data_IF_796323064836
#
_entry.id   IF_796323064836
#
_cell.length_a   1.000
_cell.length_b   1.000
_cell.length_c   1.000
_cell.angle_alpha   90.00
_cell.angle_beta   90.00
_cell.angle_gamma   90.00
#
_symmetry.space_group_name_H-M   'P 1'
#
loop_
_entity.id
_entity.type
_entity.pdbx_description
1 polymer ?
#
# COMPACT_ATOMS: atom_id res chain seq x y z
N UNK A 1 -16.77 -26.77 4.25
CA UNK A 1 -15.82 -25.66 3.49
C UNK A 1 -15.79 -24.72 3.80
N UNK A 2 -16.79 -23.28 4.24
CA UNK A 2 -16.03 -22.45 4.21
C UNK A 2 -15.57 -22.26 5.85
N UNK A 3 -15.49 -22.92 6.79
CA UNK A 3 -15.22 -22.60 8.25
C UNK A 3 -13.89 -23.31 7.89
N UNK A 4 -13.50 -24.60 7.07
CA UNK A 4 -12.17 -25.08 6.43
C UNK A 4 -11.43 -24.54 6.27
N UNK A 5 -11.92 -23.08 5.20
CA UNK A 5 -11.22 -22.72 4.31
C UNK A 5 -10.47 -20.83 5.76
N UNK A 6 -11.68 -20.71 6.34
CA UNK A 6 -11.12 -19.86 7.52
C UNK A 6 -10.22 -19.81 8.56
N UNK A 7 -10.49 -21.68 8.82
CA UNK A 7 -9.75 -22.08 9.70
C UNK A 7 -7.97 -22.07 9.45
N UNK A 8 -7.72 -22.40 7.83
CA UNK A 8 -6.88 -22.39 6.81
C UNK A 8 -6.13 -20.99 6.81
N UNK A 9 -7.13 -20.40 6.53
CA UNK A 9 -6.22 -18.71 6.14
C UNK A 9 -5.46 -18.29 7.46
N UNK A 10 -6.24 -18.64 8.76
CA UNK A 10 -6.45 -17.65 9.94
C UNK A 10 -4.97 -17.56 10.61
N UNK A 11 -3.78 -18.89 10.64
CA UNK A 11 -2.63 -18.73 10.78
C UNK A 11 -1.27 -18.05 9.51
N UNK A 12 -2.15 -18.13 8.51
CA UNK A 12 -1.08 -17.14 7.79
C UNK A 12 -1.55 -15.63 7.77
N UNK A 13 -2.62 -14.83 7.87
CA UNK A 13 -3.06 -13.64 8.35
C UNK A 13 -2.04 -13.85 9.68
N UNK A 14 -2.21 -13.88 10.73
CA UNK A 14 -1.53 -13.50 11.97
C UNK A 14 -0.40 -12.83 12.20
N UNK A 15 0.51 -13.20 11.87
CA UNK A 15 1.95 -12.42 11.30
C UNK A 15 1.52 -11.25 10.47
N UNK A 16 0.48 -10.64 9.70
CA UNK A 16 -0.05 -9.40 8.95
C UNK A 16 -0.76 -8.90 9.81
N UNK A 17 -1.43 -9.31 11.11
CA UNK A 17 -1.90 -8.65 12.07
C UNK A 17 -1.25 -7.88 12.61
N UNK A 18 -0.32 -8.40 13.42
CA UNK A 18 0.51 -7.38 14.05
C UNK A 18 0.82 -6.30 13.41
N UNK A 19 1.48 -6.32 12.23
CA UNK A 19 1.97 -5.41 11.30
C UNK A 19 1.15 -4.23 10.81
N UNK A 20 -0.67 -4.75 10.48
CA UNK A 20 -1.26 -3.79 10.23
C UNK A 20 -1.92 -3.20 11.26
N UNK A 21 -1.83 -4.06 12.48
CA UNK A 21 -2.80 -3.58 13.83
C UNK A 21 -1.73 -1.93 14.36
N UNK A 22 -0.51 -2.62 14.38
CA UNK A 22 0.48 -1.50 14.19
C UNK A 22 0.50 -0.05 13.24
N UNK A 23 0.62 -0.29 12.39
CA UNK A 23 0.71 0.68 11.12
C UNK A 23 -0.49 1.33 10.87
N UNK A 24 -2.09 0.56 11.11
CA UNK A 24 -3.21 1.27 10.86
C UNK A 24 -3.52 2.21 12.12
N UNK A 25 -3.14 1.87 13.62
CA UNK A 25 -2.59 2.49 14.99
C UNK A 25 -2.26 4.11 14.61
N UNK A 26 -1.29 3.80 13.80
CA UNK A 26 -0.40 4.81 13.62
C UNK A 26 -0.79 6.40 12.31
N UNK A 27 -1.18 5.11 11.36
CA UNK A 27 -1.94 6.07 10.71
C UNK A 27 -3.44 6.90 11.12
N UNK A 28 -4.50 5.86 12.07
CA UNK A 28 -5.61 6.32 12.75
C UNK A 28 -5.15 7.16 14.04
N UNK A 29 -3.83 7.42 15.00
CA UNK A 29 -3.26 8.21 15.43
C UNK A 29 -2.84 9.47 14.75
N UNK A 30 -2.24 9.74 13.73
CA UNK A 30 -1.78 10.62 13.24
C UNK A 30 -2.91 11.61 12.43
N UNK A 31 -3.95 10.83 11.98
CA UNK A 31 -5.21 11.36 11.25
C UNK A 31 -6.07 12.17 11.90
N UNK A 32 -5.73 11.89 13.61
CA UNK A 32 -6.75 12.53 14.67
C UNK A 32 -5.92 13.68 15.14
N UNK A 33 -4.46 14.06 15.06
CA UNK A 33 -3.53 14.42 15.40
C UNK A 33 -3.55 16.02 14.73
N UNK A 34 -3.70 15.77 12.99
CA UNK A 34 -4.06 16.63 12.61
C UNK A 34 -5.75 17.22 12.83
N UNK A 35 -6.43 17.36 13.85
CA UNK A 35 -7.61 17.92 13.82
C UNK A 35 -8.95 16.98 12.89
N UNK A 36 -8.64 16.04 12.57
CA UNK A 36 -9.77 15.45 12.19
C UNK A 36 -10.49 14.26 13.16
N UNK A 37 -11.59 14.13 12.72
CA UNK A 37 -12.12 12.99 13.60
C UNK A 37 -12.29 11.50 13.70
N UNK A 38 -12.13 10.91 14.44
CA UNK A 38 -11.97 9.21 14.25
C UNK A 38 -13.00 8.65 12.87
N UNK A 39 -14.35 9.38 12.88
CA UNK A 39 -15.14 9.00 12.05
C UNK A 39 -14.23 9.24 10.20
N UNK A 40 -13.20 9.87 10.06
CA UNK A 40 -12.45 9.95 9.59
C UNK A 40 -11.27 8.71 8.74
N UNK A 41 -10.55 8.35 9.84
CA UNK A 41 -9.12 7.20 9.46
C UNK A 41 -10.66 5.78 9.58
N UNK A 42 -11.71 5.88 9.95
CA UNK A 42 -12.48 4.53 10.18
C UNK A 42 -13.23 4.23 8.50
N UNK A 43 -13.87 5.72 8.11
CA UNK A 43 -14.63 5.62 6.47
C UNK A 43 -13.42 5.03 5.53
N UNK A 44 -12.49 6.11 5.74
CA UNK A 44 -11.29 5.86 4.57
C UNK A 44 -10.86 4.69 4.75
N UNK A 45 -10.42 3.91 5.84
CA UNK A 45 -9.86 2.17 6.01
C UNK A 45 -11.05 1.56 5.38
N UNK A 46 -11.96 1.97 5.82
CA UNK A 46 -13.53 0.50 4.90
C UNK A 46 -13.43 0.58 3.63
N UNK A 47 -13.42 2.28 3.02
CA UNK A 47 -13.55 2.41 1.29
C UNK A 47 -12.33 2.19 0.58
N UNK A 48 -11.21 2.93 1.04
CA UNK A 48 -9.93 2.97 0.67
C UNK A 48 -8.85 1.92 0.81
N UNK A 49 -8.72 0.99 0.49
CA UNK A 49 -8.14 -0.28 0.15
C UNK A 49 -6.60 0.01 -0.46
N UNK A 50 -5.93 0.75 0.16
CA UNK A 50 -4.40 1.55 -0.58
C UNK A 50 -4.14 1.99 0.50
N UNK A 51 -3.37 1.43 2.06
CA UNK A 51 -2.95 2.29 3.28
C UNK A 51 -1.83 3.53 3.07
N UNK A 52 -0.88 2.88 2.18
CA UNK A 52 0.16 4.07 1.78
C UNK A 52 -0.37 5.73 1.18
N UNK A 53 -1.67 5.45 0.19
CA UNK A 53 -2.06 6.41 -0.12
C UNK A 53 -2.91 7.06 0.92
N UNK A 54 -3.73 6.54 2.05
CA UNK A 54 -4.35 7.00 2.83
C UNK A 54 -3.54 7.76 3.78
N UNK A 55 -2.37 7.13 4.15
CA UNK A 55 -0.84 8.15 4.86
C UNK A 55 -0.98 9.88 3.78
N UNK A 56 -0.62 9.34 2.78
CA UNK A 56 0.03 10.57 1.79
C UNK A 56 -1.66 11.60 1.86
N UNK A 57 -2.68 10.84 1.89
CA UNK A 57 -4.12 11.81 1.66
C UNK A 57 -4.32 12.89 2.94
N UNK A 58 -3.70 12.06 4.13
CA UNK A 58 -3.88 13.12 4.91
C UNK A 58 -2.79 14.43 4.69
N UNK A 59 -1.93 14.86 4.36
CA UNK A 59 -1.19 15.43 4.07
C UNK A 59 -1.79 16.26 3.09
N UNK A 60 -2.68 15.83 1.86
CA UNK A 60 -2.96 16.30 0.62
C UNK A 60 -4.54 17.18 1.30
N UNK A 61 -4.85 17.02 2.41
CA UNK A 61 -5.87 17.14 2.97
C UNK A 61 -6.10 18.60 3.59
N UNK A 62 -4.52 18.29 4.31
CA UNK A 62 -3.80 19.48 5.43
C UNK A 62 -3.72 21.12 4.12
N UNK A 63 -2.70 20.45 3.27
CA UNK A 63 -2.26 21.18 1.79
C UNK A 63 -3.26 22.21 1.43
N UNK A 64 -2.30 22.78 0.07
CA UNK A 64 -3.62 23.62 -0.30
C UNK A 64 -4.21 23.13 -1.05
N UNK A 65 -5.32 22.82 -1.57
CA UNK A 65 -6.40 22.26 -2.50
C UNK A 65 -5.77 22.51 -4.06
N UNK A 66 -5.12 21.45 -4.39
CA UNK A 66 -5.15 20.95 -5.80
C UNK A 66 -5.43 19.34 -6.08
N UNK A 67 -6.83 19.27 -6.54
CA UNK A 67 -7.23 17.66 -6.94
C UNK A 67 -6.92 17.36 -8.03
N UNK A 68 -6.37 18.05 -8.73
CA UNK A 68 -5.34 17.68 -9.96
C UNK A 68 -4.17 16.88 -9.90
N UNK A 69 -3.29 17.31 -8.92
CA UNK A 69 -2.31 16.96 -8.56
C UNK A 69 -2.18 15.87 -7.23
N UNK A 70 -3.44 15.72 -7.04
CA UNK A 70 -4.02 14.50 -5.40
C UNK A 70 -4.20 13.50 -6.65
N UNK A 71 -5.30 13.59 -7.93
CA UNK A 71 -5.47 12.74 -8.55
C UNK A 71 -4.27 11.90 -9.38
N UNK A 72 -3.64 12.57 -9.71
CA UNK A 72 -2.04 12.18 -10.34
C UNK A 72 -1.08 11.21 -9.40
N UNK A 73 -0.69 12.35 -8.54
CA UNK A 73 -0.20 11.50 -7.31
C UNK A 73 -0.86 9.96 -6.84
N UNK A 74 -2.36 9.98 -6.47
CA UNK A 74 -2.85 8.36 -6.43
C UNK A 74 -2.53 7.52 -7.22
N UNK A 75 -2.72 7.74 -8.27
CA UNK A 75 -2.37 6.83 -9.92
C UNK A 75 -0.70 6.52 -9.89
N UNK A 76 -0.26 7.17 -9.39
CA UNK A 76 1.22 7.18 -9.45
C UNK A 76 1.77 6.36 -8.37
N UNK A 77 1.21 6.79 -7.21
CA UNK A 77 1.55 5.31 -5.74
C UNK A 77 0.94 3.84 -5.81
N UNK A 78 -0.49 4.10 -6.73
CA UNK A 78 -1.27 2.75 -6.76
C UNK A 78 -0.89 1.91 -7.95
N UNK A 79 0.05 2.16 -8.69
CA UNK A 79 0.23 2.11 -10.16
C UNK A 79 0.87 0.59 -10.12
N UNK A 80 1.56 0.01 -9.02
CA UNK A 80 2.11 -1.18 -8.19
C UNK A 80 0.87 -2.27 -8.77
N UNK A 81 -0.58 -1.63 -8.44
CA UNK A 81 -1.38 -2.58 -7.86
C UNK A 81 -2.42 -3.08 -9.55
N UNK A 82 -1.68 -2.73 -10.72
CA UNK A 82 -1.82 -2.68 -12.15
C UNK A 82 -0.98 -4.37 -12.21
N UNK A 83 -0.21 -4.48 -12.04
CA UNK A 83 1.25 -5.56 -11.72
C UNK A 83 0.36 -6.65 -10.94
N UNK A 84 -0.24 -6.63 -9.91
CA UNK A 84 -0.66 -7.77 -8.71
C UNK A 84 -2.43 -7.68 -10.14
N UNK A 85 -2.77 -6.72 -10.70
CA UNK A 85 -4.21 -7.23 -11.67
C UNK A 85 -4.01 -7.74 -12.49
N UNK A 86 -2.64 -7.94 -12.92
CA UNK A 86 -2.32 -8.52 -14.62
C UNK A 86 -1.66 -10.09 -14.12
N UNK A 87 -0.90 -10.10 -12.90
CA UNK A 87 -0.56 -11.12 -11.87
C UNK A 87 -1.95 -12.43 -11.76
N UNK A 88 -2.96 -11.61 -11.22
CA UNK A 88 -3.80 -12.55 -10.74
C UNK A 88 -4.87 -12.50 -11.66
N UNK A 89 -5.10 -12.38 -12.98
CA UNK A 89 -6.21 -12.28 -14.00
C UNK A 89 -7.03 -13.62 -14.01
N UNK A 90 -6.01 -14.57 -14.59
CA UNK A 90 -6.42 -15.67 -14.45
C UNK A 90 -7.18 -16.56 -13.26
N UNK A 91 -6.16 -16.18 -11.83
CA UNK A 91 -6.34 -16.43 -10.89
C UNK A 91 -8.05 -16.08 -10.58
N UNK A 92 -8.26 -14.78 -10.21
CA UNK A 92 -9.41 -14.00 -9.99
C UNK A 92 -10.68 -14.47 -10.99
N UNK A 93 -10.33 -14.71 -12.33
CA UNK A 93 -11.68 -14.78 -13.29
C UNK A 93 -12.36 -16.31 -12.84
N UNK A 94 -12.25 -16.97 -12.36
CA UNK A 94 -12.51 -18.52 -11.78
C UNK A 94 -13.52 -17.99 -10.63
N UNK A 95 -13.76 -17.01 -9.62
CA UNK A 95 -13.84 -16.72 -8.40
C UNK A 95 -15.41 -16.63 -8.47
N UNK A 96 -16.46 -16.18 -9.45
CA UNK A 96 -17.90 -15.61 -9.62
C UNK A 96 -17.95 -14.54 -9.21
N UNK A 97 -18.74 -14.11 -8.39
CA UNK A 97 -18.78 -12.63 -7.53
C UNK A 97 -17.67 -12.42 -6.45
N UNK A 98 -17.18 -13.40 -5.64
CA UNK A 98 -16.11 -12.89 -4.60
C UNK A 98 -14.77 -12.18 -5.48
N UNK A 99 -15.07 -12.62 -7.06
CA UNK A 99 -13.73 -11.81 -7.67
C UNK A 99 -13.47 -10.15 -7.40
N UNK A 100 -15.13 -9.32 -7.41
CA UNK A 100 -15.19 -8.04 -7.05
C UNK A 100 -14.68 -7.69 -5.91
N UNK A 101 -14.89 -8.16 -4.94
CA UNK A 101 -14.43 -7.97 -3.38
C UNK A 101 -13.26 -8.28 -3.22
N UNK A 102 -12.57 -9.31 -4.26
CA UNK A 102 -10.74 -9.61 -4.21
C UNK A 102 -10.10 -8.56 -5.08
N UNK A 103 -10.47 -8.18 -5.85
CA UNK A 103 -9.88 -6.91 -6.89
C UNK A 103 -9.96 -5.83 -5.71
N UNK A 104 -11.10 -5.59 -5.12
CA UNK A 104 -11.32 -3.78 -4.52
C UNK A 104 -10.21 -3.87 -3.13
N UNK A 105 -9.95 -5.34 -2.59
CA UNK A 105 -9.74 -5.50 -1.37
C UNK A 105 -7.87 -5.53 -1.42
N UNK A 106 -7.40 -5.56 -2.62
CA UNK A 106 -6.51 -6.28 -2.59
C UNK A 106 -5.33 -4.88 -2.47
N UNK A 107 -4.47 -5.53 -1.73
CA UNK A 107 -2.85 -4.90 -0.97
C UNK A 107 -1.92 -6.36 -1.25
N UNK A 108 -0.33 -5.69 -1.05
CA UNK A 108 0.71 -6.88 -1.36
C UNK A 108 0.38 -7.68 -0.42
N UNK A 109 0.08 -8.14 1.04
CA UNK A 109 0.11 -9.02 1.77
C UNK A 109 -1.00 -9.83 1.40
N UNK A 110 -2.36 -9.51 1.20
CA UNK A 110 -3.28 -10.16 0.13
C UNK A 110 -2.97 -10.80 -0.88
N UNK A 111 -2.20 -10.38 -2.06
CA UNK A 111 -1.73 -10.86 -3.09
C UNK A 111 -0.45 -11.79 -2.99
N UNK A 112 0.23 -11.70 -1.63
CA UNK A 112 1.67 -12.30 -1.66
C UNK A 112 1.29 -13.34 -1.12
N UNK A 113 -0.31 -13.60 -0.13
CA UNK A 113 -0.68 -14.86 0.39
C UNK A 113 -1.53 -15.64 -0.77
N UNK A 114 -2.41 -14.74 -1.57
CA UNK A 114 -2.95 -15.29 -2.58
C UNK A 114 -2.76 -16.17 -3.84
N UNK A 115 -1.15 -15.17 -3.74
CA UNK A 115 -0.09 -16.38 -5.24
C UNK A 115 1.05 -17.24 -4.64
N UNK A 116 0.85 -17.15 -3.12
CA UNK A 116 2.11 -17.73 -2.83
C UNK A 116 1.55 -19.10 -1.88
N UNK A 117 0.32 -18.84 -1.45
CA UNK A 117 -0.31 -20.27 -0.82
C UNK A 117 -1.28 -20.83 -1.63
N UNK A 118 -0.72 -22.10 -1.58
CA UNK A 118 -1.77 -23.05 -2.32
C UNK A 118 -2.59 -23.89 -1.30
N UNK A 119 -4.01 -23.55 -0.95
CA UNK A 119 -4.54 -24.19 -0.20
C UNK A 119 -4.55 -25.91 0.46
N UNK A 120 -5.11 -26.53 0.87
CA UNK A 120 -5.20 -28.12 0.77
C UNK A 120 -6.06 -28.36 -0.29
N UNK A 121 -6.04 -29.85 -0.93
CA UNK A 121 -6.92 -30.07 -1.83
C UNK A 121 -8.99 -30.24 -1.39
N UNK A 122 -8.95 -30.44 0.14
CA UNK A 122 -9.79 -30.01 0.77
C UNK A 122 -10.90 -28.78 0.99
N UNK A 123 -9.92 -27.57 0.55
CA UNK A 123 -9.84 -25.97 0.81
C UNK A 123 -10.39 -25.91 -0.19
N UNK A 124 -11.55 -25.12 -0.62
CA UNK A 124 -12.26 -24.03 -1.71
C UNK A 124 -10.93 -22.89 -1.57
N UNK A 125 -10.31 -22.80 -2.76
CA UNK A 125 -9.50 -22.13 -2.98
C UNK A 125 -9.89 -20.50 -2.98
N UNK A 126 -11.14 -20.08 -3.50
CA UNK A 126 -11.93 -18.80 -3.61
C UNK A 126 -12.21 -18.48 -2.08
N UNK A 127 -12.54 -18.83 -1.69
CA UNK A 127 -13.53 -18.87 -0.06
C UNK A 127 -11.84 -18.56 0.81
N UNK A 128 -10.80 -19.47 0.89
CA UNK A 128 -9.58 -19.28 1.19
C UNK A 128 -8.88 -17.43 0.75
N UNK A 129 -8.88 -17.38 -0.35
CA UNK A 129 -8.48 -15.82 -0.55
C UNK A 129 -9.46 -14.77 -0.11
N UNK A 130 -10.77 -14.90 -0.05
CA UNK A 130 -11.73 -14.72 0.21
C UNK A 130 -11.54 -13.60 2.11
N UNK A 131 -11.23 -15.05 2.86
CA UNK A 131 -11.05 -15.05 4.01
C UNK A 131 -9.65 -14.63 4.30
N UNK A 132 -8.45 -14.54 3.79
CA UNK A 132 -7.63 -13.67 3.97
C UNK A 132 -7.56 -12.18 3.37
N UNK A 133 -7.94 -11.99 2.38
CA UNK A 133 -8.84 -10.68 2.28
C UNK A 133 -9.49 -10.24 3.21
N UNK A 134 -10.57 -10.47 3.64
CA UNK A 134 -11.41 -9.50 4.98
C UNK A 134 -10.42 -10.39 6.10
N UNK A 135 -9.99 -10.45 6.64
CA UNK A 135 -9.05 -10.69 7.84
C UNK A 135 -8.10 -9.25 7.28
N UNK A 136 -7.74 -9.19 6.54
CA UNK A 136 -6.51 -7.97 6.12
C UNK A 136 -7.24 -7.01 6.53
N UNK A 137 -7.94 -6.86 5.58
CA UNK A 137 -9.42 -5.56 5.88
C UNK A 137 -10.23 -5.35 7.25
N UNK A 138 -10.19 -6.39 7.90
CA UNK A 138 -10.86 -6.12 9.15
C UNK A 138 -9.47 -5.58 10.16
N UNK A 139 -8.71 -6.24 10.15
CA UNK A 139 -7.35 -5.83 10.92
C UNK A 139 -6.99 -4.26 10.36
N UNK A 140 -6.98 -3.71 9.34
CA UNK A 140 -6.47 -2.62 9.02
C UNK A 140 -7.67 -1.44 9.28
N UNK A 141 -9.02 -2.00 9.70
CA UNK A 141 -10.08 -0.70 10.05
C UNK A 141 -9.93 -0.71 11.20
N UNK A 142 -9.63 -1.96 11.96
CA UNK A 142 -9.68 -2.33 12.97
C UNK A 142 -8.71 -1.16 13.99
N UNK A 143 -7.21 -1.33 13.39
CA UNK A 143 -6.03 -0.29 13.74
C UNK A 143 -6.24 1.06 13.59
N UNK A 144 -6.83 1.35 12.25
CA UNK A 144 -7.09 3.03 12.50
C UNK A 144 -7.78 3.60 13.09
N UNK A 145 -9.09 2.79 13.48
CA UNK A 145 -10.49 3.12 14.58
C UNK A 145 -9.57 3.04 15.48
N UNK A 146 -9.10 2.42 16.00
CA UNK A 146 -8.04 2.21 17.51
C UNK A 146 -7.43 3.08 17.76
N UNK A 147 -6.40 3.78 16.83
CA UNK A 147 -5.38 4.50 16.76
C UNK A 147 -6.16 5.49 16.63
N UNK A 148 -7.04 5.95 15.81
CA UNK A 148 -7.78 7.25 15.90
C UNK A 148 -8.48 7.46 17.35
N UNK A 149 -9.22 6.45 18.07
CA UNK A 149 -9.69 6.76 19.17
C UNK A 149 -8.37 7.06 20.43
N UNK A 150 -7.72 5.99 20.48
CA UNK A 150 -6.57 6.79 20.46
C UNK A 150 -5.93 8.47 20.89
N UNK A 151 -5.76 8.45 19.40
CA UNK A 151 -5.22 9.95 19.33
C UNK A 151 -6.53 10.93 20.30
N UNK A 152 -7.93 10.78 20.38
CA UNK A 152 -8.63 11.68 21.32
C UNK A 152 -8.33 11.67 22.99
N UNK A 153 -7.83 10.54 23.28
CA UNK A 153 -7.44 10.15 24.74
C UNK A 153 -5.75 10.73 25.11
N UNK A 154 -4.72 10.53 24.06
CA UNK A 154 -3.74 10.88 24.17
C UNK A 154 -3.48 12.55 23.89
N UNK A 155 -3.20 13.36 24.72
CA UNK A 155 -3.34 14.69 24.29
C UNK A 155 -1.69 15.04 24.93
N UNK A 156 -0.59 14.70 24.27
CA UNK A 156 0.58 14.57 24.24
C UNK A 156 1.23 15.93 23.16
N UNK A 157 1.81 16.48 23.74
CA UNK A 157 2.61 17.12 22.88
C UNK A 157 3.13 16.95 21.01
N UNK A 158 2.42 17.45 20.26
CA UNK A 158 2.16 16.75 18.57
C UNK A 158 3.36 17.42 17.74
N UNK A 159 4.07 18.02 18.99
CA UNK A 159 5.35 18.25 17.98
C UNK A 159 6.39 16.73 17.37
N UNK A 160 6.84 16.63 16.37
CA UNK A 160 7.11 15.61 16.08
C UNK A 160 6.52 14.43 15.77
N UNK A 161 4.94 14.60 15.75
CA UNK A 161 4.56 13.76 14.55
C UNK A 161 4.31 13.65 13.14
N UNK A 162 4.56 15.07 13.14
CA UNK A 162 4.68 14.94 11.44
C UNK A 162 6.19 14.11 10.97
N UNK A 163 7.03 13.60 11.96
CA UNK A 163 8.34 13.06 11.60
C UNK A 163 7.68 11.35 11.44
N UNK A 164 6.57 11.30 11.84
CA UNK A 164 6.35 9.63 12.11
C UNK A 164 5.99 9.63 10.38
N UNK A 165 5.45 10.34 9.55
CA UNK A 165 5.63 10.21 8.46
C UNK A 165 6.74 10.07 7.21
N UNK A 166 7.73 10.72 7.87
CA UNK A 166 9.20 10.36 6.96
C UNK A 166 9.57 9.63 7.82
N UNK A 167 9.47 8.70 8.80
CA UNK A 167 10.14 7.08 9.57
C UNK A 167 9.52 6.18 9.00
N UNK A 168 7.87 6.49 8.49
CA UNK A 168 7.37 5.15 7.62
C UNK A 168 7.89 5.28 6.60
N UNK A 169 8.01 6.38 5.50
CA UNK A 169 8.40 6.08 4.49
C UNK A 169 9.97 5.30 4.70
N UNK A 170 10.70 5.85 5.46
CA UNK A 170 12.06 5.37 5.65
C UNK A 170 12.20 3.82 5.91
N UNK A 171 11.45 3.59 6.48
CA UNK A 171 10.76 2.55 7.13
C UNK A 171 10.93 1.48 5.96
N UNK A 172 9.43 1.81 4.99
CA UNK A 172 9.20 0.70 4.00
C UNK A 172 10.36 1.23 2.81
N UNK A 173 11.24 1.85 2.62
CA UNK A 173 12.42 1.94 1.82
C UNK A 173 13.35 0.93 2.15
N UNK A 174 13.67 0.98 3.70
CA UNK A 174 14.71 0.40 4.39
C UNK A 174 14.10 -1.38 3.96
N UNK A 175 12.96 -1.91 4.19
CA UNK A 175 12.14 -2.81 3.81
C UNK A 175 12.46 -3.42 2.53
N UNK A 176 12.06 -2.27 1.68
CA UNK A 176 11.86 -2.86 -0.01
C UNK A 176 13.07 -3.00 -0.14
N UNK A 177 14.65 -2.35 0.24
CA UNK A 177 16.06 -1.91 0.06
C UNK A 177 16.35 -3.51 0.65
N UNK A 178 15.88 -4.30 1.90
CA UNK A 178 16.60 -5.64 2.52
C UNK A 178 15.95 -6.78 1.48
N UNK A 179 14.48 -6.38 0.49
CA UNK A 179 13.85 -7.68 0.74
C UNK A 179 14.54 -7.67 -0.84
N UNK A 180 15.02 -6.64 -1.69
CA UNK A 180 15.07 -6.81 -3.37
C UNK A 180 16.56 -7.09 -3.40
N UNK A 181 17.05 -7.94 -4.29
CA UNK A 181 18.23 -8.33 -4.57
C UNK A 181 19.10 -6.89 -5.57
N UNK A 182 18.27 -6.59 -5.97
CA UNK A 182 18.69 -6.07 -6.62
C UNK A 182 18.31 -4.26 -6.35
N UNK A 183 19.29 -3.23 -6.37
CA UNK A 183 19.12 -2.54 -5.67
C UNK A 183 19.03 -1.25 -6.75
N UNK A 184 19.19 -1.42 -7.96
CA UNK A 184 19.03 -0.48 -8.98
C UNK A 184 17.83 0.65 -8.76
N UNK A 185 16.40 -0.37 -8.83
CA UNK A 185 15.24 0.86 -8.78
C UNK A 185 15.19 1.85 -7.47
N UNK A 186 15.72 1.34 -6.39
CA UNK A 186 15.99 2.21 -5.27
C UNK A 186 17.05 3.12 -5.78
N UNK A 187 17.82 3.02 -6.03
CA UNK A 187 18.85 4.10 -6.65
C UNK A 187 18.87 5.12 -7.44
N UNK A 188 18.25 4.53 -8.44
CA UNK A 188 17.26 5.61 -9.48
C UNK A 188 16.32 6.40 -8.90
N UNK A 189 15.15 5.68 -7.86
CA UNK A 189 14.55 6.27 -7.07
C UNK A 189 15.15 7.62 -6.19
N UNK A 190 16.24 7.48 -5.95
CA UNK A 190 17.16 8.33 -4.83
C UNK A 190 17.53 9.33 -5.75
N UNK A 191 18.29 9.12 -7.01
CA UNK A 191 18.53 9.91 -8.45
C UNK A 191 18.03 11.02 -8.73
N UNK A 192 16.38 10.07 -9.30
CA UNK A 192 15.51 11.16 -9.93
C UNK A 192 15.16 12.14 -8.61
N UNK A 193 14.52 11.61 -7.36
CA UNK A 193 13.71 12.65 -6.78
C UNK A 193 15.03 13.62 -6.65
N UNK A 194 15.90 13.33 -5.69
CA UNK A 194 17.30 14.56 -5.43
C UNK A 194 17.09 15.13 -6.89
N UNK A 195 17.41 14.74 -7.95
CA UNK A 195 17.47 15.68 -9.27
C UNK A 195 16.23 16.96 -9.29
N UNK A 196 14.85 16.00 -9.33
CA UNK A 196 14.07 16.82 -9.56
C UNK A 196 13.84 17.74 -8.10
N UNK A 197 13.71 17.29 -6.80
CA UNK A 197 13.54 18.26 -5.92
C UNK A 197 14.80 20.14 -6.14
N UNK A 198 15.72 19.88 -6.81
CA UNK A 198 16.73 20.85 -7.24
C UNK A 198 15.97 21.53 -8.49
N UNK A 199 15.69 20.76 -9.18
CA UNK A 199 14.95 21.68 -10.44
C UNK A 199 13.82 22.39 -10.04
N UNK A 200 12.55 21.27 -9.74
CA UNK A 200 11.22 21.67 -9.17
C UNK A 200 10.53 22.53 -7.86
N UNK A 201 11.85 22.37 -7.00
CA UNK A 201 10.92 22.59 -5.69
C UNK A 201 10.67 21.73 -5.30
N UNK A 202 10.33 21.66 -3.66
CA UNK A 202 9.79 20.62 -2.75
C UNK A 202 8.69 20.63 -3.11
N UNK A 203 7.69 21.73 -3.89
CA UNK A 203 6.10 21.15 -3.67
C UNK A 203 5.73 20.53 -4.84
N UNK A 204 6.30 20.41 -5.83
CA UNK A 204 6.21 19.85 -7.22
C UNK A 204 7.00 18.45 -7.63
N UNK A 205 7.92 18.58 -6.86
CA UNK A 205 9.01 17.43 -7.53
C UNK A 205 9.04 15.74 -7.58
N UNK A 206 7.86 15.43 -6.21
CA UNK A 206 6.81 14.09 -6.82
C UNK A 206 6.79 13.61 -7.86
N UNK A 207 5.54 14.42 -8.20
CA UNK A 207 5.45 14.03 -9.63
C UNK A 207 6.35 13.57 -11.01
N UNK A 208 7.23 14.89 -11.40
CA UNK A 208 8.52 14.80 -12.22
C UNK A 208 9.05 13.51 -11.95
N UNK A 209 9.57 13.06 -10.42
CA UNK A 209 10.58 12.17 -10.31
C UNK A 209 10.11 10.99 -10.50
N UNK A 210 8.35 10.77 -10.63
CA UNK A 210 8.05 9.61 -10.42
C UNK A 210 8.34 8.96 -12.14
N UNK A 211 7.79 10.10 -12.94
CA UNK A 211 7.80 10.15 -14.15
C UNK A 211 8.86 9.75 -15.06
N UNK A 212 10.07 10.56 -14.33
CA UNK A 212 11.44 10.12 -14.34
C UNK A 212 11.88 8.55 -14.21
N UNK A 213 11.69 8.60 -12.91
CA UNK A 213 12.11 6.92 -12.85
C UNK A 213 10.95 5.87 -13.84
N UNK A 214 10.15 6.11 -13.95
CA UNK A 214 8.98 5.20 -14.90
C UNK A 214 10.15 5.70 -16.42
N UNK A 215 10.31 6.63 -16.84
CA UNK A 215 11.22 7.01 -17.96
C UNK A 215 12.55 6.02 -17.87
N UNK A 216 13.11 6.51 -17.19
CA UNK A 216 14.34 5.70 -16.86
C UNK A 216 14.57 4.28 -16.77
N UNK A 217 13.80 3.46 -16.29
CA UNK A 217 13.21 2.37 -16.12
C UNK A 217 12.98 1.80 -17.37
N UNK A 218 11.82 2.56 -18.65
CA UNK A 218 11.66 1.82 -19.96
C UNK A 218 12.67 2.01 -20.51
N UNK A 219 13.58 2.85 -20.24
CA UNK A 219 14.64 2.67 -21.60
C UNK A 219 16.07 1.75 -20.87
N UNK A 220 16.19 1.73 -19.65
CA UNK A 220 17.42 0.46 -19.80
C UNK A 220 16.49 -1.16 -19.87
N UNK A 221 14.92 -1.03 -19.35
CA UNK A 221 14.39 -2.50 -19.55
C UNK A 221 14.82 -2.55 -21.30
N UNK A 222 14.22 -1.26 -22.02
CA UNK A 222 14.63 -1.59 -23.67
C UNK A 222 16.05 -2.12 -24.03
N UNK A 223 16.34 -1.33 -23.64
CA UNK A 223 18.01 -2.09 -23.99
C UNK A 223 18.28 -2.70 -23.60
N UNK A 224 18.12 -3.87 -22.42
CA UNK A 224 18.20 -5.09 -21.73
C UNK A 224 17.36 -6.22 -23.08
N UNK A 225 16.08 -5.68 -23.55
CA UNK A 225 15.90 -6.74 -24.41
C UNK A 225 16.34 -6.71 -25.79
N UNK A 226 16.57 -5.17 -26.05
CA UNK A 226 17.56 -5.52 -27.54
C UNK A 226 19.23 -5.96 -27.39
N UNK A 227 19.60 -6.46 -26.39
CA UNK A 227 20.92 -6.84 -26.28
C UNK A 227 20.74 -8.37 -26.30
N UNK A 228 19.59 -9.07 -26.03
CA UNK A 228 19.04 -10.20 -25.83
C UNK A 228 18.52 -10.74 -27.22
N UNK A 229 17.96 -9.97 -27.76
CA UNK A 229 17.52 -9.99 -29.49
C UNK A 229 18.56 -10.28 -30.51
N UNK A 230 19.96 -9.49 -30.06
CA UNK A 230 21.15 -9.52 -30.80
C UNK A 230 22.06 -10.91 -30.58
N UNK A 231 21.57 -11.74 -29.63
CA UNK A 231 22.34 -13.03 -29.03
C UNK A 231 21.51 -13.96 -29.69
#
# INVERSE_FOLDING_TARGET
MRIKAFKAALPHTLPICIGFLFIGISYGFLMTSKGFSFFYPMCMSLFICAGSMEFVTIQLLVSSYNPFYAFCLALMVNARHLFYGISMLDTYNHMGWKKWYLIYAMCDESFTLNYAITPPDDVDRGWFMFFVTVLNHCYWVTGATLGALLGYIIHFNTKGIDFVMTILFVVLFIEQWDKSKIHFPAITGILCSISCLFVFGSQIFILPAMAAIIVCFMVVNGKKKEKMIKL
#
